data_IF_084106117245
#
_entry.id   IF_084106117245
#
_cell.length_a   1.000
_cell.length_b   1.000
_cell.length_c   1.000
_cell.angle_alpha   90.00
_cell.angle_beta   90.00
_cell.angle_gamma   90.00
#
_symmetry.space_group_name_H-M   'P 1'
#
loop_
_entity.id
_entity.type
_entity.pdbx_description
1 polymer ?
#
# COMPACT_ATOMS: atom_id res chain seq x y z
N UNK A 1 -39.06 -5.84 46.89
CA UNK A 1 -38.41 -6.87 46.72
C UNK A 1 -38.76 -7.03 45.27
N UNK A 2 -37.50 -7.61 44.91
CA UNK A 2 -37.46 -7.77 43.55
C UNK A 2 -37.13 -6.59 42.19
N UNK A 3 -36.19 -6.49 41.71
CA UNK A 3 -35.93 -5.58 40.41
C UNK A 3 -34.82 -4.49 40.47
N UNK A 4 -33.55 -4.65 40.38
CA UNK A 4 -32.22 -4.27 39.86
C UNK A 4 -31.63 -4.95 40.84
N UNK A 5 -30.73 -6.23 39.97
CA UNK A 5 -29.57 -6.33 40.31
C UNK A 5 -29.43 -6.79 38.89
N UNK A 6 -27.82 -6.28 38.48
CA UNK A 6 -27.30 -6.70 37.15
C UNK A 6 -27.36 -5.25 36.67
N UNK A 7 -26.89 -4.57 35.57
CA UNK A 7 -25.25 -4.71 35.48
C UNK A 7 -24.63 -3.21 35.73
N UNK A 8 -23.87 -3.23 36.88
CA UNK A 8 -22.58 -2.36 37.45
C UNK A 8 -21.16 -2.95 37.07
N UNK A 9 -20.93 -3.28 35.94
CA UNK A 9 -19.80 -3.42 35.40
C UNK A 9 -19.20 -1.97 35.54
N UNK A 10 -18.41 -1.89 36.82
CA UNK A 10 -18.16 -0.53 37.22
C UNK A 10 -17.04 0.45 36.01
N UNK A 11 -17.53 1.58 35.96
CA UNK A 11 -16.78 2.62 34.92
C UNK A 11 -15.59 2.47 35.12
N UNK A 12 -14.91 2.01 35.19
CA UNK A 12 -13.28 2.16 36.13
C UNK A 12 -12.92 0.72 35.50
N UNK A 13 -13.46 -0.59 35.41
CA UNK A 13 -13.46 -1.43 34.95
C UNK A 13 -13.10 -1.50 33.07
N UNK A 14 -14.10 -0.78 32.69
CA UNK A 14 -14.70 -0.16 31.54
C UNK A 14 -13.31 0.87 30.97
N UNK A 15 -12.51 1.88 31.92
CA UNK A 15 -11.70 2.69 31.41
C UNK A 15 -10.43 1.70 31.56
N UNK A 16 -10.13 0.82 32.70
CA UNK A 16 -8.86 -0.14 32.42
C UNK A 16 -9.08 -1.25 31.56
N UNK A 17 -10.15 -1.82 31.15
CA UNK A 17 -9.92 -2.34 28.97
C UNK A 17 -10.01 -1.41 28.61
N UNK A 18 -10.44 -0.17 28.24
CA UNK A 18 -9.92 1.04 27.29
C UNK A 18 -8.30 1.45 27.00
N UNK A 19 -7.90 1.57 28.32
CA UNK A 19 -6.62 2.11 28.34
C UNK A 19 -5.97 1.32 28.14
N UNK A 20 -5.83 0.00 28.55
CA UNK A 20 -4.93 -1.81 27.76
C UNK A 20 -5.51 -1.60 26.17
N UNK A 21 -6.07 -1.39 25.93
CA UNK A 21 -6.67 -1.17 24.37
C UNK A 21 -5.81 0.12 23.40
N UNK A 22 -5.73 0.59 23.74
CA UNK A 22 -4.99 1.81 23.52
C UNK A 22 -3.48 1.87 23.44
N UNK A 23 -3.23 1.59 24.68
CA UNK A 23 -1.78 1.13 24.66
C UNK A 23 -1.47 -0.03 23.75
N UNK A 24 -2.20 -1.06 23.67
CA UNK A 24 -1.99 -1.67 22.71
C UNK A 24 -1.66 -1.73 21.24
N UNK A 25 -2.65 -0.55 20.95
CA UNK A 25 -2.70 0.18 19.45
C UNK A 25 -1.44 0.81 19.07
N UNK A 26 -1.36 1.95 20.06
CA UNK A 26 0.09 2.37 20.24
C UNK A 26 1.46 1.91 19.82
N UNK A 27 1.03 0.67 20.55
CA UNK A 27 2.60 -0.76 20.54
C UNK A 27 2.48 -1.24 19.38
N UNK A 28 1.42 -1.45 18.74
CA UNK A 28 0.69 -1.73 17.39
C UNK A 28 1.46 -1.07 16.28
N UNK A 29 1.49 0.16 16.25
CA UNK A 29 2.10 1.39 15.26
C UNK A 29 3.78 1.31 15.66
N UNK A 30 4.06 1.40 16.93
CA UNK A 30 5.60 1.52 17.19
C UNK A 30 6.08 0.00 16.15
N UNK A 31 5.80 -1.18 16.82
CA UNK A 31 6.18 -2.33 16.07
C UNK A 31 6.22 -1.88 14.69
N UNK A 32 4.86 -2.00 14.41
CA UNK A 32 5.27 -1.84 12.94
C UNK A 32 6.00 -1.08 12.21
N UNK A 33 6.36 0.25 12.72
CA UNK A 33 7.47 0.97 12.38
C UNK A 33 8.88 0.39 12.53
N UNK A 34 8.88 -0.19 13.17
CA UNK A 34 10.54 -0.68 14.09
C UNK A 34 10.73 -2.25 12.61
N UNK A 35 9.47 -2.88 12.44
CA UNK A 35 9.57 -4.04 11.41
C UNK A 35 9.55 -3.17 10.12
N UNK A 36 9.24 -2.12 9.72
CA UNK A 36 9.58 -1.54 8.44
C UNK A 36 11.12 -0.95 8.46
N UNK A 37 11.37 -0.43 9.35
CA UNK A 37 13.07 -0.01 9.11
C UNK A 37 14.05 -1.12 9.37
N UNK A 38 13.31 -2.45 10.14
CA UNK A 38 14.61 -3.23 10.14
C UNK A 38 14.43 -3.40 9.01
N UNK A 39 13.65 -3.88 7.97
CA UNK A 39 13.64 -4.35 6.39
C UNK A 39 14.11 -3.15 5.91
N UNK A 40 14.08 -1.80 5.69
CA UNK A 40 14.44 -0.91 5.22
C UNK A 40 15.49 -0.52 5.12
N UNK A 41 16.37 -0.64 6.03
CA UNK A 41 17.87 -0.54 6.36
C UNK A 41 18.88 -1.55 6.40
N UNK A 42 17.96 -2.75 6.63
CA UNK A 42 19.15 -3.98 6.24
C UNK A 42 19.33 -4.34 4.64
N UNK A 43 18.22 -3.98 3.74
CA UNK A 43 18.31 -3.65 2.33
C UNK A 43 19.07 -2.73 1.78
N UNK A 44 19.09 -1.27 2.48
CA UNK A 44 20.00 -0.60 2.20
C UNK A 44 21.28 -0.88 2.47
N UNK A 45 21.79 -1.43 3.42
CA UNK A 45 23.07 -1.86 3.83
C UNK A 45 23.34 -3.30 3.03
N UNK A 46 22.56 -3.70 2.75
CA UNK A 46 23.21 -5.40 2.75
C UNK A 46 22.87 -5.22 0.52
N UNK A 47 21.26 -5.46 0.36
CA UNK A 47 20.93 -5.59 -1.06
C UNK A 47 20.84 -4.20 -2.08
N UNK A 48 21.34 -2.99 -1.30
CA UNK A 48 21.25 -1.79 -2.10
C UNK A 48 22.62 -1.94 -2.98
N UNK A 49 22.48 -1.39 -4.64
CA UNK A 49 21.35 -1.29 -5.31
C UNK A 49 20.90 -2.11 -6.17
N UNK A 50 20.81 -3.22 -5.68
CA UNK A 50 19.99 -4.47 -6.34
C UNK A 50 18.44 -4.34 -6.07
N UNK A 51 17.89 -4.76 -6.58
CA UNK A 51 15.75 -4.79 -6.90
C UNK A 51 15.36 -4.78 -5.53
N UNK A 52 15.67 -6.06 -5.20
CA UNK A 52 15.03 -6.45 -4.00
C UNK A 52 16.22 -7.31 -2.69
N UNK A 53 16.08 -7.73 -1.51
CA UNK A 53 16.70 -8.52 -0.40
C UNK A 53 16.53 -9.62 -0.31
N UNK A 54 17.46 -10.41 -0.62
CA UNK A 54 17.56 -11.98 0.10
C UNK A 54 17.99 -12.00 1.43
N UNK A 55 17.05 -12.45 2.51
CA UNK A 55 17.24 -11.86 3.60
C UNK A 55 17.73 -13.10 4.70
N UNK A 56 17.79 -14.40 4.07
CA UNK A 56 18.35 -15.26 4.97
C UNK A 56 19.65 -15.00 4.34
N UNK A 57 20.39 -14.95 3.46
CA UNK A 57 21.91 -15.01 2.70
C UNK A 57 22.23 -13.43 2.98
N UNK A 58 21.49 -12.62 3.61
CA UNK A 58 21.90 -10.99 3.30
C UNK A 58 22.54 -10.54 2.11
N UNK A 59 22.07 -10.97 1.10
CA UNK A 59 22.61 -10.39 -0.43
C UNK A 59 21.39 -10.11 -1.19
N UNK A 60 21.82 -8.75 -2.18
CA UNK A 60 20.98 -8.38 -3.18
C UNK A 60 20.63 -9.44 -4.65
N UNK A 61 19.09 -8.50 -4.68
CA UNK A 61 18.91 -10.03 -5.59
C UNK A 61 18.12 -8.99 -6.89
N UNK A 62 18.76 -9.34 -8.26
CA UNK A 62 18.26 -8.26 -9.46
C UNK A 62 18.11 -9.25 -10.69
N UNK A 63 17.92 -8.69 -12.01
CA UNK A 63 17.32 -9.40 -12.98
C UNK A 63 18.37 -10.60 -13.24
N UNK A 64 18.01 -12.20 -13.68
CA UNK A 64 18.74 -12.91 -13.73
C UNK A 64 19.14 -13.08 -15.61
N UNK A 65 19.95 -12.54 -15.41
CA UNK A 65 20.96 -12.20 -16.56
C UNK A 65 21.60 -13.49 -17.29
N UNK A 66 21.40 -14.34 -16.37
CA UNK A 66 22.20 -16.28 -16.86
C UNK A 66 21.19 -16.57 -17.69
N UNK A 67 19.44 -16.65 -17.21
CA UNK A 67 18.33 -16.98 -17.99
C UNK A 67 17.46 -16.07 -18.04
N UNK A 68 17.69 -15.05 -19.17
CA UNK A 68 16.89 -14.25 -19.67
C UNK A 68 15.49 -14.84 -19.83
N UNK A 69 14.82 -16.06 -19.88
CA UNK A 69 14.13 -16.31 -19.88
C UNK A 69 13.18 -16.96 -18.74
N UNK A 70 13.21 -16.29 -17.32
CA UNK A 70 13.13 -16.33 -16.32
C UNK A 70 12.18 -15.70 -15.66
N UNK A 71 10.96 -15.88 -16.20
CA UNK A 71 9.99 -14.76 -16.20
C UNK A 71 9.44 -14.52 -14.67
N UNK A 72 9.54 -15.88 -13.69
CA UNK A 72 9.09 -15.58 -12.53
C UNK A 72 10.43 -14.67 -11.60
N UNK A 73 11.33 -14.21 -12.18
CA UNK A 73 12.53 -13.42 -11.58
C UNK A 73 12.33 -12.21 -12.21
N UNK A 74 12.01 -12.47 -13.42
CA UNK A 74 12.58 -11.19 -14.48
C UNK A 74 11.53 -10.32 -14.47
N UNK A 75 10.44 -10.48 -14.59
CA UNK A 75 9.01 -10.05 -14.91
C UNK A 75 8.88 -8.92 -13.75
N UNK A 76 9.46 -8.86 -12.91
CA UNK A 76 9.56 -7.75 -11.50
C UNK A 76 10.90 -6.93 -10.88
N UNK A 77 11.79 -7.78 -11.67
CA UNK A 77 13.09 -7.47 -11.27
C UNK A 77 14.13 -6.91 -12.39
N UNK A 78 14.28 -5.62 -12.59
CA UNK A 78 14.65 -4.60 -14.00
C UNK A 78 16.18 -3.97 -13.65
N UNK A 79 16.64 -4.31 -12.46
CA UNK A 79 18.06 -4.27 -12.47
C UNK A 79 17.86 -2.14 -12.23
N UNK A 80 16.19 -1.76 -11.57
CA UNK A 80 16.34 -0.40 -11.05
C UNK A 80 16.48 0.25 -9.48
N UNK A 81 16.42 -0.60 -8.80
CA UNK A 81 16.68 -0.56 -7.33
C UNK A 81 14.95 -0.45 -6.77
N UNK A 82 13.96 -1.42 -7.14
CA UNK A 82 12.72 -1.34 -6.94
C UNK A 82 12.19 -1.21 -5.01
N UNK A 83 13.08 -1.85 -4.39
CA UNK A 83 12.70 -1.43 -3.24
C UNK A 83 12.67 -0.34 -2.71
N UNK A 84 13.93 0.63 -3.27
CA UNK A 84 14.30 1.79 -3.14
C UNK A 84 12.75 2.48 -3.71
N UNK A 85 12.69 2.50 -4.25
CA UNK A 85 11.76 2.96 -5.40
C UNK A 85 9.99 3.01 -5.04
N UNK A 86 9.76 1.56 -4.53
CA UNK A 86 8.44 1.14 -4.04
C UNK A 86 8.04 2.10 -2.42
N UNK A 87 9.76 2.20 -1.35
CA UNK A 87 9.63 2.36 -0.55
C UNK A 87 9.21 3.86 -0.01
N UNK A 88 9.63 4.88 -1.08
CA UNK A 88 9.39 6.60 -1.38
C UNK A 88 8.75 7.13 -0.43
N UNK A 89 6.90 6.09 -0.69
CA UNK A 89 5.47 7.08 -0.50
C UNK A 89 5.88 6.31 1.58
N UNK A 90 6.37 5.48 1.31
CA UNK A 90 6.45 4.57 2.80
C UNK A 90 6.87 5.47 4.08
N UNK A 91 8.19 5.93 3.36
CA UNK A 91 9.26 6.93 4.02
C UNK A 91 7.99 8.28 4.70
N UNK A 92 7.19 8.42 3.94
CA UNK A 92 6.50 9.79 4.27
C UNK A 92 4.71 9.17 5.30
N UNK A 93 4.60 8.14 5.04
CA UNK A 93 3.95 7.58 5.57
C UNK A 93 4.28 7.15 7.25
N UNK A 94 5.23 6.36 7.53
CA UNK A 94 6.18 6.83 8.31
C UNK A 94 6.63 7.67 9.01
N UNK A 95 6.37 8.90 8.49
CA UNK A 95 6.63 10.61 9.02
C UNK A 95 8.25 10.70 9.14
N UNK A 96 9.00 9.96 8.18
CA UNK A 96 10.45 11.09 8.26
C UNK A 96 11.19 11.26 7.06
N UNK A 97 10.71 13.06 7.08
CA UNK A 97 11.74 13.73 6.31
C UNK A 97 12.57 13.76 5.92
N UNK A 98 13.79 13.30 6.89
CA UNK A 98 14.93 13.25 6.44
C UNK A 98 15.51 12.11 5.49
N UNK A 99 14.94 10.64 5.75
CA UNK A 99 15.25 9.75 5.02
C UNK A 99 14.69 9.79 3.84
N UNK A 100 13.31 10.48 3.81
CA UNK A 100 12.73 10.48 2.29
C UNK A 100 13.75 11.58 1.56
N UNK A 101 13.88 12.53 1.81
CA UNK A 101 14.76 13.26 1.11
C UNK A 101 16.29 12.83 0.86
N UNK A 102 16.69 11.83 1.67
CA UNK A 102 17.93 11.18 0.84
C UNK A 102 17.85 10.24 0.27
N UNK A 103 16.90 9.27 0.16
CA UNK A 103 16.12 8.28 -0.54
C UNK A 103 15.80 9.02 -2.35
N UNK A 104 15.37 9.67 -2.41
CA UNK A 104 14.95 10.69 -3.48
C UNK A 104 16.23 11.16 -4.14
N UNK A 105 17.27 11.77 -3.46
CA UNK A 105 18.45 12.13 -3.89
C UNK A 105 19.51 10.96 -4.45
N UNK A 106 18.96 9.36 -3.93
CA UNK A 106 19.88 8.41 -3.90
C UNK A 106 19.31 8.08 -5.46
N UNK A 107 17.52 7.81 -5.18
CA UNK A 107 17.14 7.81 -7.00
C UNK A 107 17.79 8.43 -7.96
N UNK A 108 17.41 9.39 -7.83
CA UNK A 108 17.72 10.53 -8.71
C UNK A 108 19.21 10.40 -9.43
N UNK A 109 20.01 10.00 -8.79
CA UNK A 109 21.70 9.56 -8.92
C UNK A 109 21.89 8.26 -9.26
N UNK A 110 21.26 7.38 -8.92
CA UNK A 110 21.44 5.79 -9.15
C UNK A 110 20.59 5.13 -9.94
N UNK A 111 19.23 5.52 -10.23
CA UNK A 111 18.45 4.54 -10.85
C UNK A 111 18.32 5.21 -12.68
N UNK A 112 18.31 4.17 -13.50
CA UNK A 112 18.54 4.33 -14.43
C UNK A 112 17.89 2.91 -15.87
N UNK A 113 16.73 4.06 -16.74
CA UNK A 113 15.64 2.55 -17.19
C UNK A 113 16.74 2.06 -18.66
N UNK A 114 17.40 2.88 -18.84
CA UNK A 114 18.39 2.73 -19.83
C UNK A 114 18.91 1.13 -19.92
N UNK A 115 18.40 0.13 -19.72
CA UNK A 115 18.52 -1.13 -19.29
C UNK A 115 18.24 -2.27 -20.76
N UNK A 116 19.37 -3.71 -20.87
CA UNK A 116 18.75 -4.36 -21.76
C UNK A 116 18.05 -5.24 -20.46
N UNK A 117 17.47 -5.06 -20.13
CA UNK A 117 16.20 -6.16 -19.25
C UNK A 117 14.99 -5.81 -19.79
N UNK A 118 14.40 -7.23 -19.53
CA UNK A 118 12.93 -7.21 -20.46
C UNK A 118 11.88 -7.08 -19.00
N UNK A 119 11.24 -7.00 -18.75
CA UNK A 119 10.46 -6.72 -17.91
C UNK A 119 8.80 -6.85 -18.23
N UNK A 120 7.55 -7.44 -16.92
CA UNK A 120 6.24 -7.35 -17.36
C UNK A 120 6.04 -5.75 -17.11
N UNK A 121 5.18 -5.57 -18.36
CA UNK A 121 4.40 -3.95 -18.36
C UNK A 121 3.57 -3.43 -17.03
N UNK A 122 2.74 -4.39 -16.71
CA UNK A 122 2.34 -4.73 -15.28
C UNK A 122 2.65 -4.07 -14.24
N UNK A 123 3.92 -5.01 -14.32
CA UNK A 123 4.72 -4.65 -12.95
C UNK A 123 5.29 -3.65 -12.65
N UNK A 124 6.01 -3.14 -14.13
CA UNK A 124 6.85 -1.75 -14.14
C UNK A 124 5.52 -0.92 -13.47
N UNK A 125 4.19 -0.90 -13.73
CA UNK A 125 3.43 0.10 -13.88
C UNK A 125 2.58 -0.06 -12.52
N UNK A 126 2.29 -0.89 -12.14
CA UNK A 126 1.01 -1.31 -11.26
C UNK A 126 1.50 -2.09 -9.85
N UNK A 127 1.08 -1.13 -8.59
CA UNK A 127 -0.39 -2.14 -7.79
C UNK A 127 -0.98 -0.62 -7.03
N UNK A 128 -2.82 -1.07 -7.14
CA UNK A 128 -3.09 -0.21 -7.32
C UNK A 128 -3.83 0.41 -5.94
N UNK A 129 -4.28 1.71 -5.66
CA UNK A 129 -5.39 2.87 -5.61
C UNK A 129 -5.07 4.47 -4.99
N UNK A 130 -4.85 5.18 -5.64
CA UNK A 130 -4.43 6.64 -4.46
C UNK A 130 -5.58 7.21 -4.39
N UNK A 131 -5.73 7.67 -3.69
CA UNK A 131 -6.82 8.28 -3.10
C UNK A 131 -6.19 10.11 -2.95
N UNK A 132 -4.61 10.19 -2.42
CA UNK A 132 -4.42 11.60 -2.83
C UNK A 132 -4.77 12.74 -3.81
N UNK A 133 -5.20 12.49 -5.09
CA UNK A 133 -5.81 12.98 -6.08
C UNK A 133 -7.07 13.39 -5.80
N UNK A 134 -7.79 12.62 -5.00
CA UNK A 134 -9.45 12.70 -4.54
C UNK A 134 -9.30 13.73 -3.71
N UNK A 135 -8.27 13.98 -2.63
CA UNK A 135 -7.80 15.31 -1.73
C UNK A 135 -7.98 16.68 -2.86
N UNK A 136 -6.88 16.83 -3.60
CA UNK A 136 -6.62 18.04 -4.27
C UNK A 136 -8.20 18.03 -5.42
N UNK A 137 -9.04 17.45 -5.42
CA UNK A 137 -9.81 17.80 -6.55
C UNK A 137 -11.30 18.06 -5.48
N UNK A 138 -11.25 17.41 -4.60
CA UNK A 138 -12.58 18.08 -3.61
C UNK A 138 -12.11 19.13 -2.58
N UNK A 139 -10.72 19.44 -2.30
CA UNK A 139 -10.33 20.77 -1.78
C UNK A 139 -10.51 22.10 -2.80
N UNK A 140 -9.93 21.75 -4.47
CA UNK A 140 -10.01 22.91 -5.26
C UNK A 140 -12.08 23.10 -5.17
N UNK A 141 -12.73 21.90 -5.43
CA UNK A 141 -13.92 21.70 -5.76
C UNK A 141 -14.82 22.81 -4.40
N UNK A 142 -14.63 21.97 -3.49
CA UNK A 142 -15.00 22.86 -1.68
C UNK A 142 -14.68 24.47 -1.82
N UNK A 143 -13.75 24.53 -2.31
CA UNK A 143 -13.24 26.04 -2.52
C UNK A 143 -13.98 26.85 -3.25
N UNK A 144 -14.45 26.76 -4.74
CA UNK A 144 -15.75 27.27 -5.59
C UNK A 144 -17.08 27.12 -5.57
N UNK A 145 -17.11 26.34 -4.31
CA UNK A 145 -18.81 25.84 -3.91
C UNK A 145 -19.15 26.68 -3.02
N UNK A 146 -18.33 27.10 -1.73
CA UNK A 146 -18.25 27.04 -0.73
C UNK A 146 -19.46 26.16 0.48
N UNK A 147 -19.28 24.90 -0.20
CA UNK A 147 -20.06 23.63 1.04
C UNK A 147 -19.21 23.46 1.80
N UNK A 148 -19.09 23.68 3.11
CA UNK A 148 -18.15 23.15 4.05
C UNK A 148 -18.62 21.51 4.45
N UNK A 149 -18.37 20.87 3.47
CA UNK A 149 -18.26 19.09 3.60
C UNK A 149 -17.00 19.37 4.93
N UNK A 150 -17.30 18.74 5.81
CA UNK A 150 -16.69 18.44 7.13
C UNK A 150 -15.68 16.95 6.23
N UNK A 151 -15.45 17.07 5.48
CA UNK A 151 -14.44 15.48 5.53
C UNK A 151 -13.29 15.79 6.33
N UNK A 152 -13.04 15.30 7.57
CA UNK A 152 -12.12 15.57 8.29
C UNK A 152 -10.53 15.64 7.77
N UNK A 153 -9.50 16.40 7.51
CA UNK A 153 -8.40 16.31 6.21
C UNK A 153 -7.23 15.23 6.46
N UNK A 154 -7.71 14.30 7.35
CA UNK A 154 -6.37 13.53 7.25
C UNK A 154 -6.56 11.84 6.79
N UNK A 155 -8.05 11.26 5.99
CA UNK A 155 -7.82 10.36 5.46
C UNK A 155 -7.50 10.33 4.15
N UNK A 156 -5.98 10.38 4.94
CA UNK A 156 -4.78 9.78 3.38
C UNK A 156 -4.96 8.71 2.96
N UNK A 157 -5.09 8.19 1.22
CA UNK A 157 -4.91 7.13 1.39
C UNK A 157 -3.70 7.28 0.43
N UNK A 158 -3.16 6.48 0.72
CA UNK A 158 -1.75 6.36 -0.32
C UNK A 158 -1.63 4.58 -0.12
N UNK A 159 -2.57 4.10 -1.44
CA UNK A 159 -2.54 2.81 -1.86
C UNK A 159 -1.14 2.55 -2.30
N UNK A 160 -0.54 0.89 -2.51
CA UNK A 160 0.31 0.77 -3.33
C UNK A 160 0.77 1.47 -4.81
N UNK A 161 2.26 1.76 -5.06
CA UNK A 161 2.09 2.35 -6.81
C UNK A 161 3.39 1.12 -6.75
N UNK A 162 3.68 1.18 -8.00
CA UNK A 162 4.83 0.52 -9.00
C UNK A 162 5.45 1.52 -9.31
N UNK A 163 6.90 1.39 -9.75
CA UNK A 163 7.79 2.40 -10.01
C UNK A 163 7.22 3.95 -10.74
N UNK A 164 6.26 3.43 -11.96
CA UNK A 164 6.03 4.81 -12.45
C UNK A 164 4.66 5.52 -11.10
N UNK A 165 3.88 5.03 -10.52
CA UNK A 165 3.18 5.49 -9.43
C UNK A 165 4.00 6.08 -8.40
N UNK A 166 5.30 5.14 -7.79
CA UNK A 166 5.64 5.85 -6.41
C UNK A 166 6.60 6.56 -7.22
N UNK A 167 7.73 7.19 -8.28
CA UNK A 167 8.28 8.28 -8.69
C UNK A 167 7.11 9.32 -9.02
N UNK A 168 5.67 8.84 -9.30
CA UNK A 168 4.65 10.51 -9.07
C UNK A 168 4.43 11.03 -8.20
N UNK A 169 4.08 10.00 -7.62
CA UNK A 169 3.95 10.24 -5.74
C UNK A 169 4.84 10.90 -5.18
N UNK A 170 5.87 10.24 -4.94
CA UNK A 170 7.14 11.30 -4.30
C UNK A 170 7.17 12.51 -5.14
N UNK A 171 7.59 12.83 -6.48
CA UNK A 171 7.26 13.97 -7.15
C UNK A 171 6.33 14.90 -6.55
N UNK A 172 5.39 14.62 -6.24
CA UNK A 172 4.00 15.32 -5.80
C UNK A 172 4.51 15.94 -4.51
N UNK A 173 4.62 14.98 -3.38
CA UNK A 173 5.01 15.13 -2.14
C UNK A 173 6.75 16.05 -2.58
N UNK A 174 7.64 15.99 -3.15
CA UNK A 174 8.97 16.64 -3.18
C UNK A 174 8.34 17.87 -3.34
N UNK A 175 7.69 18.00 -4.80
CA UNK A 175 7.54 19.50 -4.76
C UNK A 175 6.20 20.36 -3.93
N UNK A 176 5.14 19.83 -2.92
CA UNK A 176 4.41 20.41 -2.20
C UNK A 176 5.47 21.61 -1.48
N UNK A 177 4.97 22.73 -1.80
CA UNK A 177 5.47 24.09 -1.05
C UNK A 177 4.67 23.79 -0.12
N UNK A 178 2.98 23.52 0.09
CA UNK A 178 2.01 23.80 1.31
C UNK A 178 2.72 23.15 2.75
N UNK A 179 3.23 21.94 2.04
CA UNK A 179 3.54 21.23 3.45
C UNK A 179 2.49 20.87 4.61
N UNK A 180 1.63 20.31 3.61
CA UNK A 180 0.43 18.99 3.95
C UNK A 180 0.60 17.99 4.66
N UNK A 181 1.43 17.60 4.24
CA UNK A 181 1.84 16.27 4.66
C UNK A 181 3.63 16.63 5.84
N UNK A 182 3.93 17.32 5.98
CA UNK A 182 4.41 17.89 6.72
C UNK A 182 6.03 18.21 6.20
N UNK A 183 7.45 18.12 6.47
CA UNK A 183 8.47 18.94 5.54
C UNK A 183 9.01 17.84 4.54
N UNK A 184 8.49 17.71 3.63
CA UNK A 184 8.52 16.54 3.10
C UNK A 184 8.95 17.60 1.81
N UNK A 185 9.20 18.79 1.26
CA UNK A 185 9.41 19.93 0.24
C UNK A 185 10.84 19.66 0.25
N UNK A 186 11.66 19.37 -1.03
CA UNK A 186 12.81 19.54 -1.55
C UNK A 186 13.20 20.85 -2.05
N UNK A 187 14.02 21.87 -1.73
CA UNK A 187 14.27 23.30 -2.27
C UNK A 187 14.70 23.07 -3.64
N UNK A 188 15.96 22.36 -4.01
CA UNK A 188 16.43 22.02 -5.49
C UNK A 188 15.57 21.04 -6.25
N UNK A 189 14.49 20.81 -5.96
CA UNK A 189 14.08 20.04 -6.26
C UNK A 189 13.36 20.51 -8.42
N UNK A 190 13.40 19.41 -9.17
CA UNK A 190 13.28 19.84 -10.42
C UNK A 190 12.28 19.55 -11.35
N UNK A 191 12.14 18.33 -11.03
CA UNK A 191 11.07 18.01 -11.09
C UNK A 191 11.59 16.24 -12.22
N UNK A 192 13.14 16.22 -11.22
CA UNK A 192 13.35 14.65 -11.88
C UNK A 192 13.12 13.36 -11.38
N UNK A 193 12.26 13.07 -10.86
CA UNK A 193 11.21 12.06 -10.39
C UNK A 193 9.83 11.69 -11.80
N UNK A 194 9.49 12.89 -12.01
CA UNK A 194 8.29 12.81 -13.40
C UNK A 194 9.13 12.52 -14.33
N UNK A 195 9.95 13.51 -15.00
CA UNK A 195 10.89 13.05 -15.63
C UNK A 195 11.43 11.59 -15.64
N UNK A 196 11.86 10.96 -15.39
CA UNK A 196 12.29 9.77 -14.90
C UNK A 196 10.79 8.60 -14.85
N UNK A 197 9.72 8.95 -14.34
CA UNK A 197 8.57 8.79 -14.51
C UNK A 197 7.87 8.46 -16.30
N UNK A 198 8.37 9.45 -16.61
CA UNK A 198 8.09 9.87 -18.24
C UNK A 198 8.80 8.65 -18.89
N UNK A 199 10.27 8.88 -18.68
CA UNK A 199 11.29 7.85 -19.30
C UNK A 199 10.45 6.44 -19.27
N UNK A 200 10.59 5.96 -18.16
CA UNK A 200 9.79 4.64 -18.76
C UNK A 200 8.94 4.68 -19.18
N UNK A 201 7.63 5.22 -18.81
CA UNK A 201 6.79 5.08 -19.63
C UNK A 201 6.57 4.89 -20.54
N UNK A 202 7.76 6.07 -21.73
CA UNK A 202 7.82 6.00 -22.98
C UNK A 202 8.67 4.91 -23.38
N UNK A 203 9.76 4.27 -22.57
CA UNK A 203 10.50 2.80 -23.05
C UNK A 203 8.56 1.79 -22.94
N UNK A 204 7.21 2.01 -22.27
CA UNK A 204 6.56 1.03 -22.16
C UNK A 204 5.87 1.13 -23.71
N UNK A 205 5.34 2.00 -23.92
CA UNK A 205 4.62 2.69 -25.12
C UNK A 205 4.97 1.06 -26.62
N UNK A 206 5.82 1.09 -26.69
CA UNK A 206 5.94 -0.65 -27.75
C UNK A 206 5.14 -1.04 -27.74
N UNK A 207 4.63 -1.81 -26.57
CA UNK A 207 4.00 -2.92 -25.78
C UNK A 207 2.16 -2.68 -26.28
N UNK A 208 2.07 -1.12 -27.02
CA UNK A 208 0.72 -0.60 -26.35
C UNK A 208 0.79 -1.09 -28.34
N UNK A 209 1.71 -0.38 -29.16
CA UNK A 209 1.26 0.09 -30.64
C UNK A 209 1.13 -0.93 -31.46
N UNK A 210 2.07 -2.06 -31.17
CA UNK A 210 2.08 -3.30 -32.60
C UNK A 210 1.02 -4.12 -31.92
N UNK A 211 -0.51 -3.83 -31.83
CA UNK A 211 -0.84 -4.79 -31.18
C UNK A 211 -2.17 -5.11 -31.92
N UNK A 212 -2.07 -6.11 -32.62
CA UNK A 212 -3.58 -6.53 -33.53
C UNK A 212 -4.97 -6.12 -32.81
N UNK A 213 -5.34 -6.48 -30.95
CA UNK A 213 -6.25 -6.62 -30.66
C UNK A 213 -6.75 -5.11 -30.01
N UNK A 214 -5.88 -4.48 -29.88
CA UNK A 214 -5.78 -2.77 -28.80
C UNK A 214 -5.57 -3.24 -27.88
N UNK A 215 -4.54 -4.71 -27.27
CA UNK A 215 -4.56 -5.13 -25.79
C UNK A 215 -2.85 -5.40 -25.84
N UNK A 216 -2.45 -4.65 -24.72
CA UNK A 216 -0.46 -4.60 -25.07
C UNK A 216 -0.01 -5.97 -24.54
N UNK A 217 1.44 -6.22 -25.64
CA UNK A 217 1.49 -7.26 -24.59
C UNK A 217 2.22 -7.14 -23.16
N UNK A 218 2.03 -8.15 -22.69
CA UNK A 218 2.70 -8.37 -21.18
C UNK A 218 4.10 -7.98 -20.84
N UNK A 219 5.19 -7.99 -21.94
CA UNK A 219 6.40 -7.38 -21.43
C UNK A 219 6.95 -6.81 -22.43
N UNK A 220 8.16 -6.04 -22.23
CA UNK A 220 8.43 -4.78 -23.16
C UNK A 220 10.54 -5.10 -22.32
N UNK A 221 11.27 -4.87 -23.26
CA UNK A 221 12.40 -4.45 -23.05
C UNK A 221 12.75 -2.91 -23.25
N UNK A 222 13.25 -2.64 -21.82
CA UNK A 222 13.49 -1.55 -21.94
C UNK A 222 14.55 -1.09 -22.74
N UNK A 223 15.61 -1.55 -23.62
CA UNK A 223 15.75 -1.08 -24.42
C UNK A 223 15.82 -1.23 -26.03
N UNK A 224 15.32 -2.30 -26.13
CA UNK A 224 14.69 -2.64 -27.57
C UNK A 224 13.31 -3.00 -27.79
N UNK A 225 12.22 -2.39 -26.59
CA UNK A 225 10.96 -3.07 -27.04
C UNK A 225 10.74 -3.89 -27.39
N UNK A 226 9.51 -4.39 -27.93
CA UNK A 226 8.88 -5.92 -27.96
C UNK A 226 9.51 -6.60 -29.03
N UNK A 227 10.19 -8.32 -28.02
CA UNK A 227 11.00 -8.87 -28.88
C UNK A 227 10.08 -9.43 -29.68
N UNK A 228 10.55 -10.22 -30.44
CA UNK A 228 10.22 -11.23 -31.85
C UNK A 228 9.46 -12.71 -30.67
N UNK A 229 10.14 -13.20 -30.18
CA UNK A 229 9.49 -13.96 -29.40
C UNK A 229 8.75 -14.15 -28.14
N UNK A 230 7.88 -12.87 -27.94
CA UNK A 230 7.14 -12.40 -26.77
C UNK A 230 6.01 -12.88 -27.18
N UNK A 231 5.10 -13.64 -25.91
CA UNK A 231 4.31 -14.05 -25.92
C UNK A 231 2.83 -13.16 -26.42
N UNK A 232 1.81 -13.72 -26.82
CA UNK A 232 1.06 -12.70 -27.10
C UNK A 232 -0.37 -12.57 -26.12
N UNK A 233 -0.22 -13.29 -24.69
CA UNK A 233 -1.09 -13.15 -24.30
C UNK A 233 -1.02 -12.95 -23.04
N UNK A 234 -1.99 -12.45 -22.51
CA UNK A 234 -1.76 -11.08 -21.41
C UNK A 234 -2.48 -11.47 -20.71
N UNK A 235 -3.14 -11.65 -19.06
CA UNK A 235 -4.10 -11.07 -18.37
C UNK A 235 -5.05 -10.13 -18.61
N UNK A 236 -5.88 -9.67 -17.96
CA UNK A 236 -7.31 -9.08 -17.85
C UNK A 236 -6.44 -7.72 -16.70
N UNK A 237 -6.16 -8.11 -15.75
CA UNK A 237 -5.51 -7.30 -15.01
C UNK A 237 -4.14 -7.02 -15.31
N UNK A 238 -3.34 -7.11 -15.77
CA UNK A 238 -2.14 -7.16 -16.79
C UNK A 238 -2.44 -5.76 -18.09
N UNK A 239 -3.37 -6.00 -18.14
CA UNK A 239 -3.73 -5.04 -19.54
C UNK A 239 -5.00 -3.93 -19.01
N UNK A 240 -5.67 -3.91 -18.23
CA UNK A 240 -6.77 -3.42 -17.47
C UNK A 240 -6.53 -1.75 -16.65
N UNK A 241 -5.26 -2.23 -15.66
CA UNK A 241 -4.62 -1.45 -14.55
C UNK A 241 -4.10 -0.24 -14.80
N UNK A 242 -3.79 0.28 -15.96
CA UNK A 242 -2.98 1.03 -16.15
C UNK A 242 -3.15 2.56 -16.40
N UNK A 243 -4.54 2.77 -15.86
CA UNK A 243 -5.31 4.38 -16.37
C UNK A 243 -4.94 5.23 -15.24
N UNK A 244 -4.71 4.96 -14.16
CA UNK A 244 -4.62 5.72 -13.18
C UNK A 244 -3.21 6.43 -13.46
N UNK A 245 -2.38 6.06 -13.49
CA UNK A 245 -0.54 6.14 -13.44
C UNK A 245 -0.40 6.83 -14.24
N UNK A 246 -1.07 6.36 -15.69
CA UNK A 246 -1.26 6.94 -17.26
C UNK A 246 -2.20 7.95 -16.87
N UNK A 247 -3.27 7.97 -16.43
CA UNK A 247 -3.63 9.26 -16.13
C UNK A 247 -3.37 10.93 -15.53
N UNK A 248 -2.60 10.59 -14.62
CA UNK A 248 -1.72 10.97 -13.42
C UNK A 248 -0.69 11.63 -14.28
N UNK A 249 -0.25 10.58 -15.30
CA UNK A 249 1.07 11.08 -16.08
C UNK A 249 1.01 11.90 -16.60
N UNK A 250 -0.53 11.59 -17.66
CA UNK A 250 -0.91 12.72 -19.06
C UNK A 250 -1.42 13.86 -18.46
N UNK A 251 -1.88 14.41 -16.92
CA UNK A 251 -2.41 15.23 -16.48
C UNK A 251 -0.56 16.39 -16.25
N UNK A 252 0.34 15.46 -15.21
CA UNK A 252 1.39 16.37 -15.63
C UNK A 252 2.41 16.98 -16.43
N UNK A 253 2.04 15.61 -17.42
CA UNK A 253 2.94 16.50 -18.50
C UNK A 253 2.08 17.13 -19.49
N UNK A 254 1.06 17.37 -19.13
CA UNK A 254 -0.04 17.92 -20.76
C UNK A 254 -0.41 17.03 -20.92
N UNK A 255 0.45 15.90 -21.75
CA UNK A 255 0.01 14.83 -23.01
C UNK A 255 -0.75 13.97 -22.64
N UNK A 256 -1.90 13.79 -23.15
CA UNK A 256 -3.08 13.11 -23.35
C UNK A 256 -2.80 11.79 -23.71
N UNK A 257 -1.27 11.24 -24.59
CA UNK A 257 -1.27 9.93 -25.12
C UNK A 257 -1.31 8.34 -23.76
N UNK A 258 -0.34 8.88 -23.19
CA UNK A 258 -1.29 7.89 -22.37
C UNK A 258 -2.43 7.49 -21.06
N UNK A 259 -3.04 8.54 -20.95
CA UNK A 259 -4.33 8.30 -20.93
C UNK A 259 -5.33 7.70 -21.76
N UNK A 260 -4.92 8.09 -22.78
CA UNK A 260 -5.96 7.67 -24.60
C UNK A 260 -5.88 6.51 -24.41
N UNK A 261 -4.52 5.68 -24.43
CA UNK A 261 -4.14 4.50 -24.41
C UNK A 261 -4.79 3.32 -23.37
N UNK A 262 -4.40 3.74 -21.86
CA UNK A 262 -5.17 3.21 -21.36
C UNK A 262 -6.60 3.00 -21.45
N UNK A 263 -7.12 3.98 -21.39
CA UNK A 263 -8.69 4.43 -21.57
C UNK A 263 -9.32 3.49 -22.24
N UNK A 264 -8.43 3.27 -23.65
CA UNK A 264 -9.24 2.94 -25.19
C UNK A 264 -8.50 1.40 -24.51
N UNK A 265 -7.42 0.64 -24.09
CA UNK A 265 -7.77 -0.37 -23.48
C UNK A 265 -8.74 -1.24 -22.31
N UNK A 266 -9.11 0.00 -21.35
CA UNK A 266 -10.05 -0.45 -20.75
C UNK A 266 -11.59 -0.34 -21.41
N UNK A 267 -11.57 0.45 -22.26
CA UNK A 267 -13.05 0.36 -23.31
C UNK A 267 -12.84 -0.78 -24.08
N UNK A 268 -11.71 -1.84 -24.46
CA UNK A 268 -11.76 -2.76 -25.26
C UNK A 268 -12.12 -4.05 -24.42
N UNK A 269 -11.46 -3.97 -23.41
CA UNK A 269 -12.06 -4.92 -22.44
C UNK A 269 -13.41 -5.17 -21.97
N UNK A 270 -13.75 -3.99 -21.63
CA UNK A 270 -14.99 -3.99 -21.14
C UNK A 270 -16.29 -4.59 -22.21
N UNK A 271 -15.63 -4.26 -23.46
CA UNK A 271 -16.33 -4.70 -24.56
C UNK A 271 -16.31 -6.49 -25.12
N UNK A 272 -15.32 -6.91 -24.37
CA UNK A 272 -15.37 -8.34 -24.47
C UNK A 272 -16.13 -9.24 -22.83
N UNK A 273 -16.56 -8.43 -22.38
CA UNK A 273 -17.19 -9.06 -21.42
C UNK A 273 -18.79 -10.34 -22.03
N UNK A 274 -18.50 -10.92 -21.57
CA UNK A 274 -19.65 -12.24 -21.34
C UNK A 274 -21.02 -11.30 -21.68
N UNK A 275 -22.02 -11.51 -22.70
CA UNK A 275 -22.92 -10.72 -23.03
C UNK A 275 -24.54 -11.17 -21.91
N UNK A 276 -23.83 -12.72 -21.69
CA UNK A 276 -25.43 -13.31 -20.93
C UNK A 276 -24.88 -12.74 -19.43
N UNK A 277 -23.63 -12.93 -18.45
CA UNK A 277 -23.19 -13.32 -17.68
C UNK A 277 -22.87 -11.65 -17.10
N UNK A 278 -22.23 -11.04 -18.01
CA UNK A 278 -21.49 -9.75 -17.42
C UNK A 278 -20.29 -9.87 -17.25
N UNK A 279 -19.49 -11.05 -16.92
CA UNK A 279 -18.37 -11.13 -16.29
C UNK A 279 -17.22 -10.74 -16.82
N UNK A 280 -16.25 -10.16 -16.25
CA UNK A 280 -14.78 -9.95 -16.21
C UNK A 280 -14.14 -10.80 -15.17
N UNK A 281 -12.57 -11.57 -15.10
CA UNK A 281 -12.49 -11.92 -13.66
C UNK A 281 -11.54 -11.01 -13.36
N UNK A 282 -11.61 -10.16 -12.31
CA UNK A 282 -10.80 -9.66 -11.70
C UNK A 282 -10.56 -9.95 -10.23
N UNK A 283 -9.56 -9.52 -9.23
CA UNK A 283 -8.79 -10.56 -8.25
C UNK A 283 -8.80 -9.35 -7.05
N UNK A 284 -8.88 -9.56 -5.79
CA UNK A 284 -9.05 -8.47 -4.75
C UNK A 284 -10.44 -7.95 -4.20
N UNK A 285 -11.42 -8.72 -3.84
CA UNK A 285 -12.83 -8.26 -4.17
C UNK A 285 -13.50 -7.43 -2.86
N UNK A 286 -12.93 -8.23 -1.28
CA UNK A 286 -13.19 -7.35 -0.35
C UNK A 286 -12.61 -5.98 -0.40
N UNK A 287 -11.59 -5.13 -0.94
CA UNK A 287 -11.59 -3.98 -0.10
C UNK A 287 -12.27 -3.36 -1.57
N UNK A 288 -12.46 -4.28 -2.72
CA UNK A 288 -13.26 -3.67 -4.04
C UNK A 288 -14.91 -3.15 -3.86
N UNK A 289 -15.37 -4.41 -2.63
CA UNK A 289 -16.71 -4.29 -2.49
C UNK A 289 -17.04 -3.65 -1.57
N UNK A 290 -15.77 -3.03 -0.68
CA UNK A 290 -16.26 -1.69 0.51
C UNK A 290 -16.74 -0.55 -0.87
N UNK A 291 -15.23 0.04 -1.83
CA UNK A 291 -15.23 1.22 -2.30
C UNK A 291 -16.42 0.66 -3.08
N UNK A 292 -17.38 0.16 -3.59
CA UNK A 292 -17.97 -0.23 -4.48
C UNK A 292 -19.53 0.26 -3.13
N UNK A 293 -19.66 0.14 -2.17
CA UNK A 293 -20.53 0.43 -1.18
C UNK A 293 -21.16 -0.61 -0.64
N UNK A 294 -20.69 -1.55 -0.81
CA UNK A 294 -21.32 -3.51 -0.36
C UNK A 294 -20.24 -3.78 0.35
N UNK A 295 -20.41 -3.50 1.97
CA UNK A 295 -19.71 -3.75 2.77
C UNK A 295 -20.07 -5.02 3.42
N UNK A 296 -21.59 -5.78 3.55
CA UNK A 296 -21.99 -6.68 4.10
C UNK A 296 -20.87 -7.90 3.43
N UNK A 297 -21.38 -7.66 2.05
CA UNK A 297 -20.39 -8.84 1.22
C UNK A 297 -18.92 -8.82 1.69
N UNK A 298 -18.32 -7.90 1.82
CA UNK A 298 -16.73 -7.75 2.23
C UNK A 298 -16.55 -8.16 3.42
N UNK A 299 -17.70 -7.74 4.54
CA UNK A 299 -17.56 -8.40 5.79
C UNK A 299 -17.16 -10.02 5.41
N UNK A 300 -18.16 -10.59 5.27
CA UNK A 300 -18.40 -11.94 4.62
C UNK A 300 -16.85 -12.71 4.28
N UNK A 301 -16.53 -12.15 3.23
CA UNK A 301 -15.57 -12.67 2.21
C UNK A 301 -14.31 -12.51 3.53
N UNK A 302 -13.75 -11.03 4.26
CA UNK A 302 -13.11 -11.22 4.89
C UNK A 302 -13.04 -12.09 6.07
N UNK A 303 -14.14 -12.68 6.62
CA UNK A 303 -14.45 -13.55 8.13
C UNK A 303 -13.49 -14.42 7.55
N UNK A 304 -13.53 -15.28 5.94
CA UNK A 304 -13.47 -16.59 5.66
C UNK A 304 -11.56 -16.44 5.32
N UNK A 305 -11.16 -15.35 5.31
CA UNK A 305 -9.17 -15.04 4.58
C UNK A 305 -9.20 -14.95 6.51
N UNK A 306 -9.78 -14.25 7.40
CA UNK A 306 -9.31 -14.21 8.91
C UNK A 306 -9.49 -15.80 9.33
N UNK A 307 -10.45 -16.25 9.18
CA UNK A 307 -10.14 -18.03 9.80
C UNK A 307 -9.16 -19.05 8.96
N UNK A 308 -9.01 -18.87 7.62
CA UNK A 308 -7.42 -18.86 7.05
C UNK A 308 -6.74 -18.69 8.03
N UNK A 309 -6.39 -17.56 7.82
CA UNK A 309 -5.18 -16.65 8.65
C UNK A 309 -4.80 -17.36 10.38
N UNK A 310 -6.21 -17.51 10.69
CA UNK A 310 -6.24 -17.93 12.35
C UNK A 310 -5.59 -19.46 12.59
N UNK A 311 -5.74 -20.38 11.46
CA UNK A 311 -5.35 -21.47 11.21
C UNK A 311 -4.03 -21.96 10.85
N UNK A 312 -3.30 -21.16 10.13
CA UNK A 312 -1.88 -21.60 9.86
C UNK A 312 -0.92 -20.03 10.16
N UNK A 313 -1.41 -18.95 10.96
CA UNK A 313 -0.67 -17.91 11.03
C UNK A 313 -0.78 -16.81 9.86
N UNK A 314 -0.72 -17.53 8.83
CA UNK A 314 -0.40 -16.94 7.40
C UNK A 314 -1.36 -17.07 6.14
N UNK A 315 -1.66 -16.47 5.26
CA UNK A 315 -2.39 -17.16 4.11
C UNK A 315 -1.38 -18.01 2.85
N UNK A 316 -2.16 -19.40 2.67
CA UNK A 316 -1.69 -19.76 1.45
C UNK A 316 -1.66 -18.92 0.48
N UNK A 317 -0.96 -18.98 -0.95
CA UNK A 317 -0.76 -18.74 -1.85
C UNK A 317 -2.30 -19.15 -2.72
N UNK A 318 -3.19 -20.48 -2.09
CA UNK A 318 -3.86 -21.13 -3.26
C UNK A 318 -4.96 -21.85 -1.73
N UNK A 319 -6.14 -21.57 -1.73
CA UNK A 319 -6.51 -22.25 -0.83
C UNK A 319 -7.81 -23.17 -1.77
N UNK A 320 -7.77 -24.38 -1.26
CA UNK A 320 -8.69 -25.53 -1.73
C UNK A 320 -10.14 -25.48 -1.32
N UNK A 321 -10.86 -24.58 -1.19
CA UNK A 321 -12.85 -24.78 -0.16
C UNK A 321 -13.39 -26.13 -0.37
N UNK A 322 -12.92 -27.12 -1.19
CA UNK A 322 -13.55 -28.32 -1.08
C UNK A 322 -12.64 -29.37 -0.30
N UNK A 323 -11.50 -29.20 -0.25
CA UNK A 323 -10.91 -30.11 -0.05
C UNK A 323 -10.43 -29.57 1.50
N UNK A 324 -10.47 -28.22 2.09
CA UNK A 324 -10.08 -27.20 3.19
C UNK A 324 -8.84 -27.40 3.63
N UNK A 325 -8.10 -27.53 2.50
CA UNK A 325 -6.48 -27.29 2.99
C UNK A 325 -6.22 -26.54 1.75
N UNK A 326 -4.60 -25.95 1.48
CA UNK A 326 -3.81 -24.98 0.41
C UNK A 326 -3.62 -26.21 -0.51
N UNK A 327 -3.74 -25.78 -1.75
CA UNK A 327 -3.22 -26.56 -2.88
C UNK A 327 -1.57 -25.60 -3.51
N UNK A 328 -1.47 -24.48 -3.03
CA UNK A 328 -0.30 -23.88 -2.94
C UNK A 328 -0.04 -23.20 -1.75
N UNK A 329 0.80 -24.40 -1.20
CA UNK A 329 1.25 -23.54 0.59
C UNK A 329 2.22 -22.51 0.70
N UNK A 330 2.88 -21.90 -0.49
CA UNK A 330 4.21 -20.67 -0.35
C UNK A 330 3.14 -19.41 -0.05
N UNK A 331 3.77 -18.35 0.65
CA UNK A 331 3.43 -17.05 1.28
C UNK A 331 3.90 -15.94 1.22
N UNK A 332 4.12 -15.03 -0.08
CA UNK A 332 4.98 -14.06 -0.44
C UNK A 332 5.25 -12.81 0.40
N UNK A 333 4.58 -12.50 1.49
CA UNK A 333 4.11 -11.66 2.77
C UNK A 333 2.97 -10.92 2.05
N UNK A 334 2.08 -11.26 1.48
CA UNK A 334 1.21 -10.63 0.51
C UNK A 334 -0.19 -9.79 1.17
N UNK A 335 -0.03 -8.13 0.98
CA UNK A 335 -0.47 -7.33 1.39
C UNK A 335 -2.00 -6.82 1.13
N UNK A 336 -2.83 -8.01 0.37
CA UNK A 336 -4.27 -7.88 0.23
C UNK A 336 -5.19 -8.23 1.67
N UNK A 337 -4.70 -8.69 2.38
CA UNK A 337 -4.91 -9.03 3.68
C UNK A 337 -5.36 -8.13 4.70
N UNK A 338 -3.99 -7.31 4.73
CA UNK A 338 -4.01 -6.39 5.43
C UNK A 338 -4.50 -4.83 4.59
N UNK A 339 -4.44 -4.73 3.68
CA UNK A 339 -5.27 -3.98 3.10
C UNK A 339 -6.75 -4.16 3.43
N UNK A 340 -7.08 -4.75 3.09
CA UNK A 340 -8.72 -5.44 3.04
C UNK A 340 -9.34 -5.04 4.48
N UNK A 341 -8.09 -5.66 5.30
CA UNK A 341 -8.39 -4.78 7.04
C UNK A 341 -8.57 -3.51 7.23
N UNK A 342 -7.58 -2.66 6.83
CA UNK A 342 -7.69 -1.75 6.82
C UNK A 342 -8.92 -1.04 6.21
N UNK A 343 -9.38 -1.29 4.86
CA UNK A 343 -10.29 -0.68 4.53
C UNK A 343 -11.83 -0.92 5.49
N UNK A 344 -12.22 -2.17 5.92
CA UNK A 344 -13.04 -2.43 6.35
C UNK A 344 -12.71 -1.49 7.60
N UNK A 345 -11.62 -1.41 8.63
CA UNK A 345 -12.03 -0.31 9.27
C UNK A 345 -12.14 0.90 9.40
N UNK A 346 -12.16 1.46 8.21
CA UNK A 346 -12.01 2.38 7.89
C UNK A 346 -14.04 3.07 7.48
N UNK A 347 -13.93 2.31 6.76
CA UNK A 347 -15.80 1.75 6.08
C UNK A 347 -16.40 1.57 7.36
N UNK A 348 -15.82 0.45 8.65
CA UNK A 348 -16.78 0.45 9.73
C UNK A 348 -16.75 1.01 10.98
N UNK A 349 -15.25 1.73 11.11
CA UNK A 349 -14.30 1.79 12.59
C UNK A 349 -14.76 0.99 13.62
N UNK A 350 -14.81 -0.54 13.25
CA UNK A 350 -15.00 -1.44 14.18
C UNK A 350 -13.59 -1.95 14.68
N UNK A 351 -13.21 -1.89 16.44
CA UNK A 351 -12.51 -2.32 16.63
C UNK A 351 -12.23 -3.82 16.75
N UNK A 352 -12.67 -4.59 16.00
CA UNK A 352 -12.51 -5.67 15.82
C UNK A 352 -11.47 -5.77 14.61
N UNK A 353 -11.34 -5.10 13.47
CA UNK A 353 -9.95 -5.07 12.30
C UNK A 353 -8.78 -4.59 13.26
N UNK A 354 -8.99 -3.74 14.00
CA UNK A 354 -7.48 -3.48 14.81
C UNK A 354 -6.98 -4.33 15.46
N UNK A 355 -8.06 -5.64 16.11
CA UNK A 355 -7.24 -6.68 16.46
C UNK A 355 -6.83 -7.84 15.42
N UNK A 356 -7.82 -7.74 14.85
CA UNK A 356 -7.10 -8.55 13.47
C UNK A 356 -5.69 -8.30 12.77
N UNK A 357 -6.00 -6.58 12.56
CA UNK A 357 -4.67 -5.98 11.79
C UNK A 357 -2.99 -6.10 12.91
N UNK A 358 -2.98 -6.46 14.07
CA UNK A 358 -2.24 -6.65 15.92
C UNK A 358 -2.00 -8.52 15.59
N UNK A 359 -3.29 -9.37 14.98
CA UNK A 359 -2.63 -10.79 14.49
C UNK A 359 -1.70 -10.68 13.76
N UNK A 360 -1.86 -10.20 12.76
CA UNK A 360 -1.08 -10.34 11.04
C UNK A 360 0.09 -9.55 11.75
N UNK A 361 0.29 -8.70 12.15
CA UNK A 361 1.18 -7.92 12.83
C UNK A 361 2.35 -9.00 13.76
N UNK A 362 2.05 -9.55 14.60
CA UNK A 362 2.49 -10.52 15.78
C UNK A 362 2.75 -11.80 14.45
N UNK A 363 2.22 -12.68 13.48
CA UNK A 363 2.07 -13.54 12.78
C UNK A 363 3.41 -13.22 11.73
N UNK A 364 3.29 -12.22 11.36
CA UNK A 364 4.40 -12.09 10.70
C UNK A 364 5.69 -11.96 11.18
N UNK A 365 5.52 -10.72 12.73
CA UNK A 365 7.34 -10.82 13.49
C UNK A 365 7.68 -12.26 13.83
N UNK A 366 6.60 -13.25 14.09
CA UNK A 366 7.47 -14.90 14.94
C UNK A 366 7.45 -15.42 13.94
N UNK A 367 6.66 -15.73 12.67
CA UNK A 367 6.91 -16.73 11.10
C UNK A 367 8.14 -16.15 10.42
N UNK A 368 8.14 -14.55 9.72
CA UNK A 368 8.81 -14.60 9.14
C UNK A 368 10.22 -13.92 9.39
N UNK A 369 10.04 -13.47 10.51
CA UNK A 369 11.78 -12.57 10.53
C UNK A 369 12.62 -13.45 10.93
N UNK A 370 13.63 -13.29 9.85
CA UNK A 370 15.09 -13.99 10.08
C UNK A 370 15.70 -13.74 11.67
N UNK A 371 15.66 -14.15 12.27
CA UNK A 371 16.23 -13.96 13.38
C UNK A 371 17.95 -14.74 13.47
N UNK A 372 18.36 -15.68 12.59
CA UNK A 372 19.63 -16.38 13.34
C UNK A 372 20.11 -16.95 11.37
N UNK A 373 20.77 -16.25 10.88
CA UNK A 373 21.00 -17.25 9.99
C UNK A 373 23.10 -16.70 9.77
N UNK A 374 24.17 -18.01 9.78
CA UNK A 374 24.94 -18.50 10.05
C UNK A 374 26.03 -17.74 8.86
N UNK A 375 26.27 -15.95 8.67
CA UNK A 375 27.27 -16.00 7.66
C UNK A 375 28.45 -15.66 8.65
N UNK A 376 29.48 -16.57 8.19
CA UNK A 376 30.89 -16.47 8.64
C UNK A 376 31.13 -16.38 9.99
N UNK A 377 30.94 -17.12 10.54
CA UNK A 377 30.43 -17.19 12.10
C UNK A 377 29.95 -15.91 12.94
N UNK A 378 29.02 -15.16 12.33
CA UNK A 378 28.36 -14.39 12.99
C UNK A 378 26.76 -14.54 12.60
N UNK A 379 26.26 -14.28 13.66
CA UNK A 379 24.28 -14.15 13.87
C UNK A 379 24.06 -12.89 13.04
N UNK A 380 23.23 -13.03 11.66
CA UNK A 380 23.55 -11.83 11.12
C UNK A 380 21.78 -12.03 10.94
N UNK A 381 20.94 -10.62 11.21
CA UNK A 381 19.45 -10.85 11.03
C UNK A 381 19.40 -9.21 9.91
N UNK A 382 18.46 -10.01 9.23
CA UNK A 382 18.85 -9.40 7.94
C UNK A 382 17.24 -8.88 6.78
N UNK A 383 16.13 -9.07 7.23
CA UNK A 383 15.05 -8.95 7.28
C UNK A 383 13.67 -9.97 7.34
N UNK A 384 12.73 -9.93 6.83
CA UNK A 384 11.12 -11.16 6.18
C UNK A 384 11.34 -11.69 5.30
N UNK A 385 11.46 -12.96 5.74
CA UNK A 385 11.49 -14.15 4.42
C UNK A 385 10.42 -14.39 3.90
N UNK A 386 10.16 -14.33 2.77
CA UNK A 386 8.87 -15.40 1.87
C UNK A 386 8.13 -16.81 2.93
N UNK A 387 7.45 -17.31 3.36
CA UNK A 387 7.35 -18.57 3.71
C UNK A 387 6.90 -19.91 2.40
N UNK A 388 7.93 -20.90 2.39
CA UNK A 388 7.78 -21.48 1.54
C UNK A 388 6.83 -22.37 1.74
N UNK A 389 6.62 -22.96 2.94
CA UNK A 389 5.39 -23.97 2.77
C UNK A 389 4.23 -23.45 4.39
N UNK A 390 3.17 -23.23 4.22
CA UNK A 390 2.42 -22.74 5.53
C UNK A 390 2.36 -23.57 6.90
N UNK A 391 2.57 -24.75 6.61
CA UNK A 391 2.44 -25.94 7.08
C UNK A 391 3.40 -26.66 8.17
N UNK A 392 5.03 -26.15 7.74
CA UNK A 392 5.75 -26.81 8.61
C UNK A 392 6.38 -25.02 8.98
N UNK A 393 6.48 -24.42 8.36
CA UNK A 393 7.09 -22.66 8.23
C UNK A 393 7.99 -22.22 7.56
N UNK A 394 8.35 -23.61 6.89
CA UNK A 394 9.70 -23.27 5.50
C UNK A 394 9.78 -21.94 5.27
N UNK A 395 11.10 -21.00 5.12
CA UNK A 395 11.33 -19.82 4.49
C UNK A 395 12.31 -20.10 3.45
N UNK A 396 11.71 -18.88 2.22
CA UNK A 396 12.46 -18.88 1.69
C UNK A 396 13.23 -17.96 1.20
N UNK A 397 14.28 -17.70 0.54
CA UNK A 397 15.25 -16.46 0.87
C UNK A 397 14.87 -15.77 -0.05
N UNK A 398 13.30 -15.18 0.43
CA UNK A 398 13.29 -13.85 -0.66
C UNK A 398 12.28 -12.78 0.34
N UNK A 399 12.59 -11.27 0.03
CA UNK A 399 11.82 -10.43 0.48
C UNK A 399 11.34 -9.46 -0.60
N UNK A 400 10.06 -9.68 -0.94
CA UNK A 400 9.41 -8.85 -2.14
C UNK A 400 9.21 -7.46 -1.57
N UNK A 401 9.35 -6.63 -2.38
CA UNK A 401 9.51 -5.07 -2.63
C UNK A 401 7.90 -4.79 -2.10
N UNK A 402 6.62 -5.12 -2.53
CA UNK A 402 5.31 -4.69 -1.98
C UNK A 402 5.49 -5.33 0.16
N UNK A 403 6.48 -5.98 0.61
CA UNK A 403 5.70 -6.22 1.91
C UNK A 403 6.71 -4.87 2.52
N UNK A 404 7.29 -4.44 2.21
CA UNK A 404 7.61 -2.94 3.03
C UNK A 404 6.84 -2.04 2.23
N UNK A 405 6.06 -1.54 1.13
CA UNK A 405 5.53 -0.53 0.49
C UNK A 405 4.11 -0.60 0.62
N UNK A 406 3.38 -1.82 0.66
CA UNK A 406 2.30 -2.53 0.92
C UNK A 406 2.17 -2.66 2.32
N UNK A 407 2.39 -4.17 2.70
CA UNK A 407 1.93 -5.36 4.11
C UNK A 407 2.04 -4.05 5.31
N UNK A 408 3.60 -3.50 5.38
CA UNK A 408 3.74 -2.72 6.25
C UNK A 408 2.74 -1.28 6.43
N UNK A 409 2.66 -0.63 5.45
CA UNK A 409 1.75 0.54 5.17
C UNK A 409 0.50 0.50 5.72
N UNK A 410 0.12 -0.41 5.34
CA UNK A 410 -1.64 -0.92 5.69
C UNK A 410 -1.69 -0.78 7.42
N UNK A 411 -0.51 -1.89 8.00
CA UNK A 411 -0.58 -2.28 9.18
C UNK A 411 -0.45 -0.87 10.15
N UNK A 412 0.29 -0.38 9.53
CA UNK A 412 0.71 0.96 10.35
C UNK A 412 -0.19 2.13 10.60
N UNK A 413 -0.86 2.77 9.33
CA UNK A 413 -2.28 2.90 9.13
C UNK A 413 -3.42 2.79 9.56
N UNK A 414 -3.74 1.10 10.34
CA UNK A 414 -4.40 0.65 10.38
C UNK A 414 -4.64 1.03 12.34
N UNK A 415 -3.55 1.20 12.72
CA UNK A 415 -2.96 1.35 13.84
C UNK A 415 -3.42 3.20 14.38
N UNK A 416 -2.41 3.67 13.37
CA UNK A 416 -2.21 5.03 13.23
C UNK A 416 -3.90 5.78 13.20
N UNK A 417 -4.43 5.89 12.49
CA UNK A 417 -6.14 6.35 12.49
C UNK A 417 -7.07 5.80 13.49
N UNK A 418 -6.50 5.47 14.47
CA UNK A 418 -7.66 4.78 15.60
C UNK A 418 -7.19 5.79 16.96
N UNK A 419 -5.84 6.54 16.74
CA UNK A 419 -5.32 7.45 17.94
C UNK A 419 -5.75 8.96 17.18
N UNK A 420 -5.78 9.30 16.39
CA UNK A 420 -6.04 10.38 15.60
C UNK A 420 -7.86 10.79 15.91
N UNK A 421 -8.61 9.91 15.23
CA UNK A 421 -9.97 10.04 15.54
C UNK A 421 -10.32 10.23 16.74
N UNK A 422 -9.53 8.87 17.92
CA UNK A 422 -9.75 8.88 19.09
C UNK A 422 -9.54 10.14 19.86
N UNK A 423 -8.26 10.56 19.72
CA UNK A 423 -7.58 12.22 20.62
C UNK A 423 -8.62 13.72 20.31
N UNK A 424 -9.14 13.34 19.24
CA UNK A 424 -10.49 14.02 18.36
C UNK A 424 -11.30 14.37 19.39
N UNK A 425 -12.21 12.58 19.16
CA UNK A 425 -13.71 12.62 20.29
C UNK A 425 -13.11 12.79 21.77
N UNK A 426 -12.20 12.45 21.88
CA UNK A 426 -12.05 12.32 23.78
C UNK A 426 -11.68 14.00 23.88
N UNK A 427 -10.96 14.88 23.35
CA UNK A 427 -10.98 16.32 23.31
C UNK A 427 -12.35 17.23 22.92
N UNK A 428 -13.25 16.38 22.37
CA UNK A 428 -14.67 16.92 22.04
C UNK A 428 -15.34 16.47 23.39
N UNK A 429 -15.31 15.10 23.96
CA UNK A 429 -15.94 14.73 25.10
C UNK A 429 -15.05 15.75 26.70
N UNK A 430 -13.96 15.77 25.92
CA UNK A 430 -13.53 16.70 27.88
C UNK A 430 -14.14 17.98 27.50
N UNK A 431 -14.59 18.76 26.08
CA UNK A 431 -14.46 19.92 26.55
C UNK A 431 -16.23 20.11 26.66
N UNK A 432 -17.00 19.24 26.47
CA UNK A 432 -18.53 19.11 27.01
C UNK A 432 -18.15 18.48 28.39
N UNK A 433 -17.04 18.45 28.87
CA UNK A 433 -17.62 17.51 30.80
C UNK A 433 -16.74 18.25 31.38
N UNK A 434 -15.94 19.37 30.83
CA UNK A 434 -14.99 20.75 31.21
C UNK A 434 -16.18 22.02 31.65
N UNK A 435 -17.55 21.66 30.56
CA UNK A 435 -18.65 23.10 30.57
C UNK A 435 -19.74 22.05 31.57
N UNK A 436 -19.61 20.82 31.78
CA UNK A 436 -20.32 20.45 33.16
C UNK A 436 -19.90 20.54 34.25
N UNK A 437 -18.56 20.69 34.32
CA UNK A 437 -18.02 21.14 36.04
C UNK A 437 -17.91 22.01 35.89
N UNK A 438 -17.13 23.37 35.43
CA UNK A 438 -16.96 24.81 34.89
C UNK A 438 -17.94 25.62 35.34
N UNK A 439 -17.61 25.76 36.59
CA UNK A 439 -18.14 27.29 37.69
C UNK A 439 -17.99 28.67 36.48
N UNK A 440 -19.06 29.32 36.20
CA UNK A 440 -18.59 30.26 35.70
C UNK A 440 -16.74 31.25 36.13
N UNK A 441 -15.84 31.31 34.75
CA UNK A 441 -15.14 32.20 34.79
C UNK A 441 -15.98 33.15 33.76
N UNK A 442 -15.97 34.24 34.34
CA UNK A 442 -16.69 35.70 33.66
C UNK A 442 -14.99 35.97 32.59
N UNK A 443 -15.09 35.79 31.17
CA UNK A 443 -14.08 37.23 30.32
C UNK A 443 -15.40 37.72 29.93
N UNK A 444 -15.73 39.45 29.80
CA UNK A 444 -16.17 39.73 29.20
C UNK A 444 -15.79 40.23 27.66
N UNK A 445 -16.64 39.79 26.55
CA UNK A 445 -16.09 40.19 25.30
C UNK A 445 -17.53 39.60 24.29
N UNK A 446 -18.57 40.50 24.51
CA UNK A 446 -19.62 40.54 23.15
C UNK A 446 -19.44 38.89 22.02
N UNK A 447 -20.77 38.06 22.46
CA UNK A 447 -21.09 37.74 20.83
C UNK A 447 -22.36 38.83 20.11
N UNK A 448 -22.37 39.08 18.43
CA UNK A 448 -23.26 39.70 18.16
C UNK A 448 -24.47 38.49 18.11
N UNK A 449 -25.26 39.34 18.33
CA UNK A 449 -26.41 38.44 17.85
C UNK A 449 -27.46 38.51 16.15
N UNK A 450 -28.27 36.94 16.11
CA UNK A 450 -28.91 37.06 15.12
C UNK A 450 -28.74 35.85 14.08
N UNK A 451 -29.02 35.13 14.32
CA UNK A 451 -29.78 34.39 12.93
C UNK A 451 -30.40 33.16 13.00
N UNK A 452 -31.81 33.53 13.13
CA UNK A 452 -33.13 32.74 12.89
C UNK A 452 -33.12 31.29 12.32
#
# INVERSE_FOLDING_TARGET
MDGIQMVSVSVATYYQVYLSFQADIENASKEAKEMFYFGYENYMSYAFPHDELDPIHCTGRGHDHANPENININDVLGDYSLTLIDSLDSLVVFGDPVEFKRAVSLVINTVSFEKNTTIQVFEATIRSFAVYLFIYYTYNIAYYFGFCFVFSHEEFFLHAFRVIGSLLSAHWIASDDSCLLGDFFIPDYEGELLTMAHDLAARLLPAFEQTATGIPFPRVNLQRGVLPNTANETCTAGAGSLLLEFGILSRLLGDQTYERIARRINERIWQMRDEKTGLLVFASFSGVLILAGDVEEAVCQHSIYYAIWKKYGVLPERFNWHLKRPDVNFYPLRPEFAESTYLLYLATKNPFYLHVGREILDSLNSITRVRSYLYFMFLVKCGFATVHDVNDGSLEDRMESFFLAETMKYLYLCSYFYLNYFNKLLSYLLSFYLVEYGSCISHNGALPPDIS
#
